data_IF_394488927546
#
_entry.id   IF_394488927546
#
_cell.length_a   1.000
_cell.length_b   1.000
_cell.length_c   1.000
_cell.angle_alpha   90.00
_cell.angle_beta   90.00
_cell.angle_gamma   90.00
#
_symmetry.space_group_name_H-M   'P 1'
#
loop_
_entity.id
_entity.type
_entity.pdbx_description
1 polymer ?
#
# COMPACT_ATOMS: atom_id res chain seq x y z
N UNK A 1 16.18 -4.09 14.42
CA UNK A 1 14.51 -3.35 14.28
C UNK A 1 13.39 -3.94 14.84
N UNK A 2 12.37 -3.29 15.04
CA UNK A 2 11.17 -3.79 16.12
C UNK A 2 10.18 -3.28 15.34
N UNK A 3 9.52 -4.43 14.40
CA UNK A 3 8.08 -4.16 13.76
C UNK A 3 6.85 -3.63 14.34
N UNK A 4 5.90 -2.93 14.01
CA UNK A 4 5.04 -2.49 14.59
C UNK A 4 3.90 -2.58 13.54
N UNK A 5 2.64 -2.82 14.19
CA UNK A 5 1.52 -2.29 13.25
C UNK A 5 1.31 -1.02 13.11
N UNK A 6 0.84 -0.24 12.08
CA UNK A 6 0.44 1.14 11.92
C UNK A 6 -0.45 1.10 11.20
N UNK A 7 -1.38 0.15 10.63
CA UNK A 7 -2.33 0.45 10.06
C UNK A 7 -2.42 -0.66 9.12
N UNK A 8 -4.06 -0.77 8.45
CA UNK A 8 -4.32 -1.66 7.42
C UNK A 8 -4.73 -0.91 6.16
N UNK A 9 -4.46 -2.09 5.04
CA UNK A 9 -4.96 -1.39 3.48
C UNK A 9 -6.47 -1.64 3.58
N UNK A 10 -7.56 -0.81 2.83
CA UNK A 10 -8.84 -1.08 3.05
C UNK A 10 -9.37 -2.67 2.15
N UNK A 11 -8.38 -3.11 1.59
CA UNK A 11 -8.84 -4.35 0.94
C UNK A 11 -7.17 -4.83 0.76
N UNK A 12 -7.47 -6.29 0.84
CA UNK A 12 -6.18 -7.24 0.72
C UNK A 12 -5.80 -7.43 -0.67
N UNK A 13 -4.52 -6.65 -0.53
CA UNK A 13 -3.89 -7.00 -2.23
C UNK A 13 -2.27 -7.13 -1.95
N UNK A 14 -2.15 -7.82 -3.35
CA UNK A 14 -0.58 -8.27 -3.69
C UNK A 14 -0.19 -8.28 -4.95
N UNK A 15 1.14 -8.85 -4.98
CA UNK A 15 1.75 -9.18 -6.86
C UNK A 15 1.23 -7.57 -7.11
N UNK A 16 1.43 -6.47 -7.23
CA UNK A 16 1.66 -5.52 -7.55
C UNK A 16 3.30 -5.00 -7.92
N UNK A 17 3.74 -3.63 -8.27
CA UNK A 17 4.76 -2.63 -8.35
C UNK A 17 4.72 -1.76 -7.27
N UNK A 18 6.02 -1.90 -6.84
CA UNK A 18 6.42 -1.08 -5.88
C UNK A 18 7.39 -0.35 -5.92
N UNK A 19 7.40 1.47 -5.61
CA UNK A 19 8.16 2.63 -6.13
C UNK A 19 8.21 3.47 -4.84
N UNK A 20 9.73 3.67 -4.82
CA UNK A 20 9.67 4.69 -4.02
C UNK A 20 9.30 6.25 -4.41
N UNK A 21 8.47 6.92 -3.80
CA UNK A 21 7.78 8.44 -4.26
C UNK A 21 7.07 9.04 -3.30
N UNK A 22 7.68 10.55 -3.52
CA UNK A 22 7.19 11.26 -2.98
C UNK A 22 7.40 11.20 -1.03
N UNK A 23 8.77 11.00 -0.68
CA UNK A 23 9.05 10.51 0.07
C UNK A 23 8.01 9.19 1.21
N UNK A 24 7.35 8.58 0.34
CA UNK A 24 6.69 6.73 0.74
C UNK A 24 6.74 6.34 -0.27
N UNK A 25 5.60 5.28 -0.23
CA UNK A 25 5.58 3.83 -1.33
C UNK A 25 4.35 4.35 -1.95
N UNK A 26 4.50 4.45 -3.69
CA UNK A 26 3.50 4.45 -4.12
C UNK A 26 3.54 2.72 -5.32
N UNK A 27 2.29 2.23 -4.81
CA UNK A 27 1.76 0.52 -5.04
C UNK A 27 1.01 0.79 -6.44
N UNK A 28 1.23 0.54 -7.56
CA UNK A 28 0.25 0.05 -8.76
C UNK A 28 0.15 -1.04 -8.86
N UNK A 29 -1.61 -1.39 -9.20
CA UNK A 29 -1.93 -2.57 -9.75
C UNK A 29 -1.55 -3.70 -8.73
N UNK A 30 -1.80 -4.84 -9.02
CA UNK A 30 -1.78 -5.60 -7.60
C UNK A 30 -3.03 -6.90 -8.39
N UNK A 31 -3.29 -7.59 -7.67
CA UNK A 31 -4.24 -8.67 -7.46
C UNK A 31 -5.15 -8.53 -6.29
N UNK A 32 -6.37 -8.55 -5.87
CA UNK A 32 -7.23 -8.61 -4.89
C UNK A 32 -8.02 -9.89 -5.01
N UNK A 33 -9.00 -9.81 -3.46
CA UNK A 33 -9.46 -11.36 -3.33
C UNK A 33 -10.59 -11.96 -4.75
N UNK A 34 -10.05 -13.20 -4.95
CA UNK A 34 -10.74 -13.96 -5.76
C UNK A 34 -9.87 -14.00 -7.04
N UNK A 35 -8.32 -13.93 -6.91
CA UNK A 35 -7.69 -13.86 -8.18
C UNK A 35 -7.61 -12.30 -9.41
N UNK A 36 -8.36 -11.01 -8.55
CA UNK A 36 -8.96 -9.79 -9.55
C UNK A 36 -7.82 -9.42 -9.53
N UNK A 37 -7.06 -8.50 -10.95
CA UNK A 37 -6.48 -7.70 -11.49
C UNK A 37 -6.96 -6.27 -10.88
N UNK A 38 -6.47 -5.36 -10.81
CA UNK A 38 -6.74 -4.08 -10.33
C UNK A 38 -5.48 -3.28 -10.95
N UNK A 39 -6.53 -2.06 -11.66
CA UNK A 39 -5.54 -1.24 -12.21
C UNK A 39 -4.95 0.44 -11.58
N UNK A 40 -5.94 0.02 -9.85
CA UNK A 40 -5.57 1.58 -9.38
C UNK A 40 -3.91 1.39 -9.06
N UNK A 41 -3.87 3.04 -8.00
CA UNK A 41 -2.95 3.07 -7.35
C UNK A 41 -2.82 3.64 -6.03
N UNK A 42 -2.28 3.32 -5.27
CA UNK A 42 -2.22 3.53 -3.91
C UNK A 42 -0.43 4.03 -3.19
N UNK A 43 -1.05 5.58 -2.38
CA UNK A 43 0.75 5.93 -2.04
C UNK A 43 0.47 5.98 -0.59
N UNK A 44 0.96 5.34 -0.10
CA UNK A 44 1.43 5.29 1.51
C UNK A 44 2.75 5.68 1.93
N UNK A 45 2.28 6.22 3.32
CA UNK A 45 3.12 7.20 3.81
C UNK A 45 3.09 6.63 5.74
N UNK A 46 4.08 7.22 6.18
CA UNK A 46 3.75 7.28 7.39
C UNK A 46 4.24 8.19 8.20
N UNK A 47 3.18 8.82 9.20
CA UNK A 47 3.15 9.57 10.23
C UNK A 47 2.99 9.53 11.93
N UNK A 48 3.62 9.97 12.78
CA UNK A 48 3.75 9.70 14.36
C UNK A 48 3.31 8.31 14.27
N UNK A 49 3.88 7.05 13.56
CA UNK A 49 3.67 5.59 14.06
C UNK A 49 2.11 5.30 13.45
N UNK A 50 1.52 5.94 12.42
CA UNK A 50 -0.18 5.63 11.52
C UNK A 50 0.58 5.92 10.30
N UNK A 51 -0.20 4.61 9.64
CA UNK A 51 -0.50 4.60 8.08
C UNK A 51 -1.15 5.78 7.64
N UNK A 52 -0.58 6.57 6.73
CA UNK A 52 -1.13 7.48 5.66
C UNK A 52 -1.55 6.72 4.44
N UNK A 53 -2.40 6.70 3.77
CA UNK A 53 -3.33 5.78 2.70
C UNK A 53 -3.90 7.01 1.81
N UNK A 54 -3.22 7.26 0.40
CA UNK A 54 -4.04 8.03 -0.75
C UNK A 54 -3.91 7.46 -2.03
N UNK A 55 -5.15 7.63 -2.45
CA UNK A 55 -5.85 6.71 -3.63
C UNK A 55 -5.73 7.94 -5.07
#
# INVERSE_FOLDING_TARGET
GTWSDVGTLPEGIAYGVSLPWENGLLMIGGETDGGQATTGSVWLGVNNSHLEIKK
#
